data_IF_548912061965
#
_entry.id   IF_548912061965
#
_cell.length_a   1.000
_cell.length_b   1.000
_cell.length_c   1.000
_cell.angle_alpha   90.00
_cell.angle_beta   90.00
_cell.angle_gamma   90.00
#
_symmetry.space_group_name_H-M   'P 1'
#
loop_
_entity.id
_entity.type
_entity.pdbx_description
1 polymer ?
#
# COMPACT_ATOMS: atom_id res chain seq x y z
N UNK A 1 10.47 -16.27 8.87
CA UNK A 1 11.20 -15.76 8.59
C UNK A 1 10.56 -13.78 8.55
N UNK A 2 10.13 -13.12 9.20
CA UNK A 2 9.06 -12.03 9.02
C UNK A 2 10.06 -11.08 8.41
N UNK A 3 9.95 -10.63 6.94
CA UNK A 3 10.79 -9.47 6.55
C UNK A 3 10.08 -8.29 6.96
N UNK A 4 11.20 -7.39 7.84
CA UNK A 4 10.66 -6.13 8.11
C UNK A 4 9.41 -5.43 6.93
N UNK A 5 8.47 -4.70 7.36
CA UNK A 5 7.45 -4.02 7.06
C UNK A 5 7.83 -2.79 6.65
N UNK A 6 8.83 -1.94 5.40
CA UNK A 6 8.92 -1.01 5.28
C UNK A 6 7.93 -0.02 4.67
N UNK A 7 7.30 -0.47 4.05
CA UNK A 7 6.57 0.29 2.67
C UNK A 7 5.36 0.13 3.06
N UNK A 8 4.18 1.38 2.44
CA UNK A 8 3.25 1.61 2.85
C UNK A 8 2.43 1.84 1.65
N UNK A 9 1.47 1.10 1.55
CA UNK A 9 0.60 1.38 0.48
C UNK A 9 -0.74 1.89 0.88
N UNK A 10 -1.89 2.12 0.10
CA UNK A 10 -3.09 2.59 0.20
C UNK A 10 -3.68 1.44 -0.94
N UNK A 11 -4.90 1.17 0.05
CA UNK A 11 -6.17 0.37 -0.95
C UNK A 11 -7.58 1.30 -0.81
N UNK A 12 -7.97 0.82 -2.36
CA UNK A 12 -9.67 1.57 -2.14
C UNK A 12 -10.32 0.44 -1.13
N UNK A 13 -11.95 0.80 -1.55
CA UNK A 13 -12.64 -0.13 -0.69
C UNK A 13 -12.86 -1.70 -1.50
N UNK A 14 -12.42 -1.78 -2.23
CA UNK A 14 -12.00 -3.57 -2.84
C UNK A 14 -10.73 -3.89 -2.66
N UNK A 15 -10.00 -3.35 -1.92
CA UNK A 15 -8.07 -3.73 -1.70
C UNK A 15 -7.48 -3.96 -2.50
N UNK A 16 -7.74 -3.06 -3.61
CA UNK A 16 -6.70 -2.77 -4.90
C UNK A 16 -5.45 -1.47 -4.24
N UNK A 17 -4.67 -1.78 -4.69
CA UNK A 17 -3.76 -0.43 -3.90
C UNK A 17 -4.21 0.73 -4.67
N UNK A 18 -3.92 1.65 -4.44
CA UNK A 18 -4.37 2.64 -5.28
C UNK A 18 -2.84 3.46 -6.07
N UNK A 19 -2.15 3.16 -6.94
CA UNK A 19 -0.91 3.96 -6.83
C UNK A 19 -1.52 5.17 -7.69
N UNK A 20 -2.86 5.78 -8.00
CA UNK A 20 -2.84 7.09 -8.48
C UNK A 20 -4.06 7.52 -7.75
N UNK A 21 -3.95 8.89 -7.93
CA UNK A 21 -5.30 9.78 -6.78
C UNK A 21 -4.35 10.94 -6.36
N UNK A 22 -4.68 11.78 -5.31
CA UNK A 22 -4.40 12.52 -4.62
C UNK A 22 -3.50 12.64 -3.56
N UNK A 23 -2.65 13.05 -3.52
CA UNK A 23 -1.21 13.02 -2.98
C UNK A 23 -1.58 12.81 -1.25
N UNK A 24 -2.45 13.44 -1.11
CA UNK A 24 -2.75 14.03 0.24
C UNK A 24 -3.96 13.60 1.04
N UNK A 25 -4.43 12.89 1.79
CA UNK A 25 -5.89 12.60 1.80
C UNK A 25 -5.85 12.78 3.35
N UNK A 26 -6.51 13.39 3.78
CA UNK A 26 -6.74 14.26 5.55
C UNK A 26 -8.17 13.75 5.60
N UNK A 27 -8.06 12.33 6.55
CA UNK A 27 -9.30 11.29 6.76
C UNK A 27 -9.42 10.19 6.12
N UNK A 28 -9.02 8.92 7.16
CA UNK A 28 -9.27 7.86 6.52
C UNK A 28 -7.79 7.12 6.94
N UNK A 29 -8.02 6.34 8.65
CA UNK A 29 -6.77 5.94 8.96
C UNK A 29 -6.65 4.33 8.70
N UNK A 30 -7.75 3.82 7.59
CA UNK A 30 -8.19 2.35 7.33
C UNK A 30 -7.62 2.22 6.24
N UNK A 31 -7.25 2.70 5.48
CA UNK A 31 -6.95 2.42 3.91
C UNK A 31 -5.33 2.30 4.05
N UNK A 32 -4.80 2.46 4.70
CA UNK A 32 -3.08 2.12 4.73
C UNK A 32 -2.55 0.68 5.53
N UNK A 33 -2.12 0.14 4.22
CA UNK A 33 -0.99 -1.17 4.78
C UNK A 33 0.15 -1.16 4.70
N UNK A 34 0.71 -1.72 5.59
CA UNK A 34 2.15 -1.36 5.75
C UNK A 34 2.75 -3.50 5.33
N UNK A 35 3.49 -3.05 4.06
CA UNK A 35 3.96 -4.10 3.47
C UNK A 35 5.30 -4.44 3.63
N UNK A 36 6.27 -5.79 3.23
CA UNK A 36 7.35 -5.39 3.15
C UNK A 36 7.88 -5.45 1.65
N UNK A 37 9.54 -5.11 1.04
CA UNK A 37 9.65 -4.90 0.23
C UNK A 37 8.94 -6.03 -1.35
N UNK A 38 8.35 -7.66 -1.10
CA UNK A 38 8.37 -8.42 -2.08
C UNK A 38 7.07 -8.18 -2.06
N UNK A 39 5.91 -7.67 -1.32
CA UNK A 39 4.38 -7.71 -1.28
C UNK A 39 4.45 -6.80 -1.80
N UNK A 40 5.06 -5.42 -1.81
CA UNK A 40 5.13 -4.33 -2.40
C UNK A 40 5.08 -4.28 -3.83
N UNK A 41 6.25 -4.88 -4.14
CA UNK A 41 6.33 -5.39 -5.76
C UNK A 41 5.15 -6.30 -6.28
N UNK A 42 4.71 -7.45 -5.69
CA UNK A 42 3.21 -8.33 -5.47
C UNK A 42 2.42 -7.39 -6.37
N UNK A 43 2.16 -6.63 -5.25
CA UNK A 43 1.28 -6.22 -5.36
C UNK A 43 0.80 -4.90 -6.50
N UNK A 44 2.21 -3.96 -6.31
CA UNK A 44 1.82 -3.04 -7.15
C UNK A 44 2.37 -3.06 -8.61
N UNK A 45 2.95 -4.41 -9.03
CA UNK A 45 3.66 -4.29 -10.16
C UNK A 45 4.36 -3.22 -10.85
N UNK A 46 4.95 -2.28 -10.13
CA UNK A 46 5.47 -1.34 -10.91
C UNK A 46 7.25 -1.46 -10.98
N UNK A 47 7.72 -3.21 -10.81
CA UNK A 47 8.89 -3.22 -10.33
C UNK A 47 9.14 -4.44 -11.06
#
# INVERSE_FOLDING_TARGET
>A
MRKKATMVVRLNENGEVLLEGEKILIGGNEIYKTLCRKHFREMTKLI
#
